data_IF_039881668306
#
_entry.id   IF_039881668306
#
_cell.length_a   1.000
_cell.length_b   1.000
_cell.length_c   1.000
_cell.angle_alpha   90.00
_cell.angle_beta   90.00
_cell.angle_gamma   90.00
#
_symmetry.space_group_name_H-M   'P 1'
#
loop_
_entity.id
_entity.type
_entity.pdbx_description
1 polymer ?
#
# COMPACT_ATOMS: atom_id res chain seq x y z
N UNK A 1 24.56 -10.01 1.50
CA UNK A 1 23.07 -10.23 0.85
C UNK A 1 21.83 -9.69 1.61
N UNK A 2 21.52 -9.60 2.87
CA UNK A 2 20.32 -9.32 3.66
C UNK A 2 20.17 -7.53 2.97
N UNK A 3 21.08 -6.93 2.94
CA UNK A 3 21.11 -5.42 2.79
C UNK A 3 20.65 -4.81 1.30
N UNK A 4 20.95 -6.18 0.08
CA UNK A 4 20.18 -6.49 -1.00
C UNK A 4 18.15 -6.85 -0.78
N UNK A 5 18.28 -7.76 -0.34
CA UNK A 5 16.90 -7.81 0.30
C UNK A 5 15.79 -6.82 0.57
N UNK A 6 16.36 -6.69 1.79
CA UNK A 6 15.52 -5.16 2.31
C UNK A 6 15.62 -4.19 1.27
N UNK A 7 16.68 -4.08 0.41
CA UNK A 7 16.50 -2.91 -0.62
C UNK A 7 15.50 -3.27 -1.70
N UNK A 8 15.32 -4.70 -2.35
CA UNK A 8 14.34 -5.39 -2.98
C UNK A 8 13.34 -4.92 -2.21
N UNK A 9 12.92 -4.63 -1.20
CA UNK A 9 11.32 -4.86 -0.22
C UNK A 9 11.46 -3.62 -0.43
N UNK A 10 11.79 -3.03 -0.24
CA UNK A 10 11.66 -1.23 -0.19
C UNK A 10 11.18 -0.96 -0.89
N UNK A 11 12.31 -1.07 -2.42
CA UNK A 11 11.08 -0.87 -3.62
C UNK A 11 10.37 -1.35 -4.18
N UNK A 12 9.57 -3.02 -4.21
CA UNK A 12 8.74 -3.08 -4.39
C UNK A 12 7.16 -2.42 -3.24
N UNK A 13 7.86 -1.97 -1.99
CA UNK A 13 6.63 -1.19 -0.65
C UNK A 13 6.48 0.11 -1.48
N UNK A 14 7.91 0.52 -2.37
CA UNK A 14 7.48 1.65 -2.92
C UNK A 14 6.76 2.00 -4.03
N UNK A 15 7.08 1.09 -4.58
CA UNK A 15 6.05 1.04 -6.04
C UNK A 15 4.51 0.53 -5.48
N UNK A 16 4.20 -0.46 -4.85
CA UNK A 16 2.78 -0.59 -4.27
C UNK A 16 2.30 0.81 -3.94
N UNK A 17 2.64 1.48 -2.95
CA UNK A 17 2.15 2.46 -2.13
C UNK A 17 2.08 3.24 -3.31
N UNK A 18 2.36 3.72 -4.81
CA UNK A 18 2.78 4.30 -5.71
C UNK A 18 1.44 4.10 -6.72
N UNK A 19 1.41 2.57 -6.90
CA UNK A 19 0.13 2.02 -7.37
C UNK A 19 -1.04 2.20 -6.47
N UNK A 20 -1.45 1.94 -5.21
CA UNK A 20 -2.79 2.01 -5.16
C UNK A 20 -2.49 3.75 -5.01
N UNK A 21 -1.72 4.86 -4.87
CA UNK A 21 -2.19 5.95 -5.07
C UNK A 21 -2.78 5.97 -6.43
N UNK A 22 -1.86 5.83 -7.90
CA UNK A 22 -2.68 5.92 -8.43
C UNK A 22 -3.67 5.21 -9.37
N UNK A 23 -4.07 4.20 -8.81
CA UNK A 23 -5.07 3.54 -8.82
C UNK A 23 -6.36 4.50 -8.05
N UNK A 24 -5.76 5.00 -7.41
CA UNK A 24 -7.30 5.77 -6.39
C UNK A 24 -7.17 6.91 -7.44
N UNK A 25 -6.24 7.43 -8.03
CA UNK A 25 -6.41 8.81 -8.93
C UNK A 25 -6.95 8.57 -9.82
N UNK A 26 -6.85 6.74 -10.60
CA UNK A 26 -7.67 6.52 -11.74
C UNK A 26 -8.59 6.10 -11.29
N UNK A 27 -9.40 5.97 -10.22
CA UNK A 27 -10.79 5.26 -9.97
C UNK A 27 -11.62 7.40 -10.14
N UNK A 28 -11.07 8.17 -9.19
CA UNK A 28 -11.36 9.36 -9.21
C UNK A 28 -11.90 10.01 -10.45
N UNK A 29 -10.85 9.95 -11.76
CA UNK A 29 -11.25 10.28 -13.00
C UNK A 29 -12.01 9.00 -13.77
N UNK A 30 -12.31 7.89 -13.37
CA UNK A 30 -13.20 6.95 -14.00
C UNK A 30 -14.40 7.25 -13.69
N UNK A 31 -14.62 7.50 -12.21
CA UNK A 31 -16.07 7.82 -11.86
C UNK A 31 -16.56 9.48 -12.01
N UNK A 32 -15.45 10.15 -12.99
CA UNK A 32 -15.91 11.83 -13.23
C UNK A 32 -16.84 11.35 -14.84
N UNK A 33 -15.83 10.21 -15.16
CA UNK A 33 -16.38 9.92 -16.86
C UNK A 33 -17.42 9.14 -17.21
N UNK A 34 -17.68 7.92 -16.07
CA UNK A 34 -18.97 7.53 -16.16
C UNK A 34 -20.30 8.38 -15.44
N UNK A 35 -19.89 9.44 -14.93
CA UNK A 35 -20.79 10.00 -14.54
C UNK A 35 -21.39 11.19 -15.51
N UNK A 36 -20.30 11.18 -16.67
CA UNK A 36 -20.32 11.87 -18.06
C UNK A 36 -21.14 10.83 -19.02
N UNK A 37 -21.50 9.54 -18.70
CA UNK A 37 -21.82 8.84 -20.13
C UNK A 37 -20.60 8.14 -20.76
N UNK A 38 -19.38 8.15 -20.38
CA UNK A 38 -18.07 7.84 -20.79
C UNK A 38 -17.28 6.78 -20.25
N UNK A 39 -17.79 5.49 -19.93
CA UNK A 39 -16.76 4.51 -19.11
C UNK A 39 -15.47 4.74 -19.25
N UNK A 40 -14.87 5.11 -18.90
CA UNK A 40 -13.44 5.52 -19.06
C UNK A 40 -12.03 4.46 -17.90
N UNK A 41 -13.07 3.48 -18.33
CA UNK A 41 -12.73 2.09 -17.46
C UNK A 41 -12.89 1.91 -15.95
N UNK A 42 -14.20 2.19 -15.73
CA UNK A 42 -14.64 2.09 -14.24
C UNK A 42 -15.02 0.50 -14.08
N UNK A 43 -15.33 0.10 -14.88
CA UNK A 43 -15.32 -1.41 -15.02
C UNK A 43 -14.27 -2.32 -15.11
N UNK A 44 -13.02 -2.20 -15.78
CA UNK A 44 -11.69 -2.27 -15.36
C UNK A 44 -11.44 -2.12 -13.96
N UNK A 45 -11.23 -1.00 -14.08
CA UNK A 45 -10.76 -0.76 -12.55
C UNK A 45 -11.56 -1.70 -11.70
N UNK A 46 -12.62 -1.57 -11.65
CA UNK A 46 -13.54 -2.90 -10.37
C UNK A 46 -13.02 -4.34 -10.61
N UNK A 47 -12.47 -4.56 -11.76
CA UNK A 47 -12.40 -5.75 -12.03
C UNK A 47 -10.90 -5.99 -11.87
N UNK A 48 -9.93 -5.22 -11.90
CA UNK A 48 -8.38 -5.43 -10.80
C UNK A 48 -8.50 -4.82 -9.69
N UNK A 49 -9.53 -4.17 -9.07
CA UNK A 49 -9.62 -4.09 -7.51
C UNK A 49 -9.33 -5.44 -6.90
N UNK A 50 -10.11 -6.47 -7.22
CA UNK A 50 -9.81 -7.72 -6.33
C UNK A 50 -8.40 -8.56 -6.30
N UNK A 51 -7.81 -8.72 -7.59
CA UNK A 51 -6.60 -9.19 -7.86
C UNK A 51 -5.10 -7.82 -7.76
N UNK A 52 -5.58 -6.99 -7.61
CA UNK A 52 -4.59 -6.02 -7.82
C UNK A 52 -4.65 -5.27 -6.53
N UNK A 53 -5.57 -4.24 -6.14
CA UNK A 53 -5.33 -3.35 -5.13
C UNK A 53 -5.84 -4.07 -3.94
N UNK A 54 -6.18 -4.98 -3.42
CA UNK A 54 -6.66 -5.56 -2.87
C UNK A 54 -5.61 -6.34 -2.10
N UNK A 55 -4.83 -7.24 -2.49
CA UNK A 55 -3.45 -7.76 -2.03
C UNK A 55 -2.56 -6.58 -1.99
N UNK A 56 -2.52 -5.53 -2.84
CA UNK A 56 -1.45 -4.56 -2.41
C UNK A 56 -1.72 -3.61 -1.40
N UNK A 57 -3.13 -3.28 -0.96
CA UNK A 57 -3.58 -2.50 0.15
C UNK A 57 -3.13 -3.39 1.50
N UNK A 58 -3.49 -4.92 1.17
CA UNK A 58 -2.57 -6.06 2.02
C UNK A 58 -1.56 -5.65 2.98
N UNK A 59 -0.53 -5.80 1.58
CA UNK A 59 0.72 -5.18 1.95
C UNK A 59 1.31 -3.88 2.53
N UNK A 60 0.66 -3.14 1.74
CA UNK A 60 0.81 -1.60 2.95
C UNK A 60 0.39 -1.74 4.19
N UNK A 61 -0.71 -2.02 4.59
CA UNK A 61 -1.38 -2.50 5.96
C UNK A 61 -0.36 -3.26 6.83
N UNK A 62 -0.25 -4.77 6.35
CA UNK A 62 0.81 -5.44 6.61
C UNK A 62 2.52 -4.89 7.22
N UNK A 63 3.04 -3.89 5.93
CA UNK A 63 3.97 -3.33 6.57
C UNK A 63 3.53 -2.46 7.74
N UNK A 64 2.88 -1.54 7.83
CA UNK A 64 2.45 -0.45 8.19
C UNK A 64 2.13 -0.92 9.74
N UNK A 65 1.33 -2.05 10.06
CA UNK A 65 1.13 -2.78 11.53
C UNK A 65 2.60 -3.57 12.02
N UNK A 66 4.02 -4.17 10.99
CA UNK A 66 4.41 -4.85 11.37
C UNK A 66 5.47 -3.63 12.08
N UNK A 67 5.82 -2.08 11.54
CA UNK A 67 6.46 -1.49 11.84
C UNK A 67 6.26 -0.54 13.21
N UNK A 68 4.76 -0.58 13.18
CA UNK A 68 4.27 -0.16 14.68
C UNK A 68 4.66 -0.85 15.33
N UNK A 69 4.28 -2.51 15.71
CA UNK A 69 4.64 -3.50 16.53
C UNK A 69 5.88 -3.57 16.87
N UNK A 70 6.96 -3.27 16.02
CA UNK A 70 8.19 -3.34 16.09
C UNK A 70 8.69 -2.06 17.21
N UNK A 71 8.23 -0.66 16.27
CA UNK A 71 8.37 0.24 17.03
C UNK A 71 8.08 0.30 18.89
N UNK A 72 6.58 -0.36 18.81
CA UNK A 72 5.85 -0.35 20.28
C UNK A 72 7.25 -1.34 20.73
N UNK A 73 7.51 -2.71 20.27
CA UNK A 73 8.68 -3.53 21.26
C UNK A 73 9.38 -2.70 21.41
N UNK A 74 10.11 -2.06 20.48
CA UNK A 74 11.52 -1.49 20.67
C UNK A 74 11.56 -0.31 22.12
N UNK A 75 10.73 0.15 21.78
CA UNK A 75 10.35 1.93 22.89
C UNK A 75 10.34 1.11 24.43
N UNK A 76 9.32 -0.54 24.12
CA UNK A 76 9.39 -0.85 25.70
C UNK A 76 9.66 -1.56 26.20
N UNK A 77 11.19 -2.06 25.37
CA UNK A 77 12.49 -2.38 25.97
C UNK A 77 13.58 -1.79 26.19
N UNK A 78 14.02 -0.49 25.42
CA UNK A 78 14.66 0.46 26.03
C UNK A 78 13.87 1.76 27.17
N UNK A 79 12.60 1.87 27.47
CA UNK A 79 12.57 2.28 28.63
C UNK A 79 12.40 1.71 29.64
N UNK A 80 12.54 -0.27 29.65
CA UNK A 80 13.43 -1.02 30.99
C UNK A 80 14.79 -0.72 31.52
N UNK A 81 15.58 -0.22 30.35
CA UNK A 81 17.45 -0.23 30.22
C UNK A 81 17.33 1.85 31.35
N UNK A 82 16.42 2.34 31.30
CA UNK A 82 16.52 3.66 32.05
C UNK A 82 15.67 4.14 33.19
N UNK A 83 15.43 2.86 33.62
CA UNK A 83 14.81 2.65 35.00
C UNK A 83 15.13 2.24 36.29
#
# INVERSE_FOLDING_TARGET
MKDKLLNWLNLILVADVFLVILGFAWLVIAVIGDASGINLGLDLWHKLWMPVFNPAIGILMGGALFSGIISWVSKKLTKNELS
#
